data_IF_623206466931
#
_entry.id   IF_623206466931
#
_cell.length_a   1.000
_cell.length_b   1.000
_cell.length_c   1.000
_cell.angle_alpha   90.00
_cell.angle_beta   90.00
_cell.angle_gamma   90.00
#
_symmetry.space_group_name_H-M   'P 1'
#
loop_
_entity.id
_entity.type
_entity.pdbx_description
1 polymer ?
#
# COMPACT_ATOMS: atom_id res chain seq x y z
N UNK A 1 33.95 -11.65 22.61
CA UNK A 1 33.08 -11.07 22.45
C UNK A 1 32.78 -12.00 21.10
N UNK A 2 31.57 -12.87 20.62
CA UNK A 2 31.56 -14.00 19.29
C UNK A 2 30.67 -13.45 18.45
N UNK A 3 30.99 -13.78 17.05
CA UNK A 3 30.78 -13.35 15.68
C UNK A 3 28.98 -13.72 15.71
N UNK A 4 28.35 -14.44 16.69
CA UNK A 4 27.21 -15.14 16.65
C UNK A 4 26.05 -13.68 17.21
N UNK A 5 27.01 -12.90 17.99
CA UNK A 5 26.41 -11.19 18.15
C UNK A 5 25.78 -10.57 17.48
N UNK A 6 26.63 -10.28 16.44
CA UNK A 6 26.76 -9.94 14.94
C UNK A 6 25.85 -10.40 13.90
N UNK A 7 24.86 -11.65 14.03
CA UNK A 7 24.11 -11.91 13.05
C UNK A 7 22.87 -11.31 13.67
N UNK A 8 22.68 -10.33 12.37
CA UNK A 8 21.81 -9.13 12.51
C UNK A 8 20.01 -10.15 12.94
N UNK A 9 19.73 -9.96 13.98
CA UNK A 9 18.45 -10.37 14.19
C UNK A 9 17.37 -9.86 12.85
N UNK A 10 17.40 -9.81 12.13
CA UNK A 10 16.50 -9.63 11.02
C UNK A 10 15.70 -10.58 10.88
N UNK A 11 13.73 -10.00 10.45
CA UNK A 11 12.93 -10.24 10.62
C UNK A 11 11.84 -10.50 11.22
N UNK A 12 11.78 -11.13 12.35
CA UNK A 12 10.72 -10.84 13.25
C UNK A 12 10.78 -9.77 14.33
N UNK A 13 12.34 -8.82 14.27
CA UNK A 13 12.47 -7.57 15.31
C UNK A 13 12.38 -6.56 14.34
N UNK A 14 12.42 -6.88 12.77
CA UNK A 14 12.26 -5.97 11.79
C UNK A 14 11.31 -4.54 12.18
N UNK A 15 11.15 -3.58 12.20
CA UNK A 15 10.05 -2.43 12.95
C UNK A 15 9.60 -2.29 11.17
N UNK A 16 8.16 -1.94 11.82
CA UNK A 16 6.90 -2.08 10.71
C UNK A 16 6.54 -3.46 9.92
N UNK A 17 7.26 -4.79 10.68
CA UNK A 17 6.30 -6.11 10.63
C UNK A 17 4.91 -6.03 10.95
N UNK A 18 4.44 -6.15 9.79
CA UNK A 18 2.67 -6.42 9.97
C UNK A 18 2.09 -5.43 9.98
N UNK A 19 3.02 -3.92 9.32
CA UNK A 19 1.95 -2.26 9.09
C UNK A 19 1.86 -2.36 7.75
N UNK A 20 0.56 -2.01 7.73
CA UNK A 20 0.12 -1.24 6.14
C UNK A 20 -0.63 0.14 6.06
N UNK A 21 -0.31 1.09 5.37
CA UNK A 21 -0.97 1.99 5.10
C UNK A 21 -1.43 1.84 3.45
N UNK A 22 -2.67 2.32 3.25
CA UNK A 22 -3.65 2.27 1.94
C UNK A 22 -3.45 3.71 1.73
N UNK A 23 -3.18 4.34 0.17
CA UNK A 23 -3.11 5.30 -0.07
C UNK A 23 -4.56 5.65 -0.74
N UNK A 24 -5.09 6.85 -0.44
CA UNK A 24 -6.27 6.95 -1.14
C UNK A 24 -6.44 8.24 -1.69
N UNK A 25 -7.28 8.50 -2.61
CA UNK A 25 -7.22 10.19 -3.44
C UNK A 25 -7.04 9.86 -5.10
N UNK A 26 -7.91 11.04 -5.28
CA UNK A 26 -8.31 10.79 -6.95
C UNK A 26 -6.68 10.53 -7.97
N UNK A 27 -7.20 10.22 -8.98
CA UNK A 27 -6.07 10.33 -10.29
C UNK A 27 -5.55 11.76 -10.40
N UNK A 28 -4.35 11.86 -10.35
CA UNK A 28 -3.51 13.14 -10.43
C UNK A 28 -3.39 13.97 -8.44
N UNK A 29 -4.17 12.94 -7.96
CA UNK A 29 -3.81 13.61 -6.40
C UNK A 29 -2.35 14.11 -5.95
N UNK A 30 -1.23 13.12 -6.39
CA UNK A 30 0.17 13.02 -6.07
C UNK A 30 0.14 12.07 -4.96
N UNK A 31 -0.34 11.22 -5.07
CA UNK A 31 -0.11 9.97 -3.76
C UNK A 31 1.53 9.84 -3.69
N UNK A 32 1.93 9.03 -4.91
CA UNK A 32 3.39 8.37 -5.19
C UNK A 32 4.26 9.80 -4.59
N UNK A 33 3.72 11.16 -4.96
CA UNK A 33 4.19 12.46 -4.37
C UNK A 33 4.37 12.55 -3.06
N UNK A 34 3.54 12.79 -2.46
CA UNK A 34 3.18 12.55 -0.78
C UNK A 34 4.45 11.32 -0.41
N UNK A 35 3.98 10.07 -0.52
CA UNK A 35 4.54 8.71 -0.29
C UNK A 35 5.71 8.70 -0.35
N UNK A 36 6.55 9.32 -1.56
CA UNK A 36 7.89 9.63 -1.70
C UNK A 36 8.46 10.54 -0.56
N UNK A 37 8.01 11.84 -0.06
CA UNK A 37 8.04 12.46 0.83
C UNK A 37 8.21 12.21 1.93
N UNK A 38 7.71 10.70 2.32
CA UNK A 38 7.37 10.36 3.93
C UNK A 38 8.56 9.35 4.40
N UNK A 39 9.94 8.96 3.19
CA UNK A 39 10.69 7.97 3.28
C UNK A 39 11.60 8.41 4.60
N UNK A 40 11.61 7.38 5.35
CA UNK A 40 12.64 7.34 6.54
C UNK A 40 12.94 6.33 7.15
N UNK A 41 12.87 6.28 8.85
CA UNK A 41 12.89 5.32 9.63
C UNK A 41 12.69 3.74 9.31
N UNK A 42 11.69 3.48 8.55
CA UNK A 42 11.08 2.17 8.17
C UNK A 42 10.51 2.13 6.77
N UNK A 43 11.10 1.66 5.85
CA UNK A 43 10.93 1.81 4.71
C UNK A 43 10.02 0.34 4.25
N UNK A 44 8.63 1.15 3.63
CA UNK A 44 7.44 -0.26 3.35
C UNK A 44 7.89 -0.16 2.10
N UNK A 45 7.89 -1.69 1.15
CA UNK A 45 7.48 -2.27 -0.03
C UNK A 45 6.36 -1.74 -0.08
N UNK A 46 6.39 -0.94 -1.90
CA UNK A 46 5.25 -0.34 -2.35
C UNK A 46 4.51 -1.70 -3.36
N UNK A 47 3.03 -1.97 -3.19
CA UNK A 47 2.26 -3.03 -3.41
C UNK A 47 1.35 -2.03 -4.40
N UNK A 48 1.76 -1.83 -5.90
CA UNK A 48 0.97 -1.25 -6.80
C UNK A 48 1.19 -2.13 -8.04
N UNK A 49 0.25 -2.62 -8.67
CA UNK A 49 0.14 -3.47 -10.20
C UNK A 49 0.53 -2.54 -11.16
N UNK A 50 -0.03 -0.99 -11.22
CA UNK A 50 0.16 -0.20 -12.45
C UNK A 50 1.68 -0.06 -12.41
N UNK A 51 2.82 -0.11 -11.34
CA UNK A 51 4.38 -0.50 -11.57
C UNK A 51 5.35 -1.25 -12.93
N UNK A 52 4.45 -2.50 -13.14
CA UNK A 52 4.11 -3.40 -14.03
C UNK A 52 4.01 -3.23 -15.57
N UNK A 53 2.61 -2.30 -15.73
CA UNK A 53 2.45 -1.96 -16.59
C UNK A 53 3.14 -0.82 -17.61
N UNK A 54 3.89 0.02 -16.83
CA UNK A 54 5.06 0.85 -16.85
C UNK A 54 6.39 0.57 -17.14
N UNK A 55 6.79 -0.74 -16.30
CA UNK A 55 7.66 -1.24 -16.61
C UNK A 55 7.97 -2.12 -18.22
N UNK A 56 6.38 -3.03 -18.26
CA UNK A 56 6.54 -4.14 -19.86
C UNK A 56 6.24 -3.02 -20.61
N UNK A 57 6.25 -1.63 -20.40
CA UNK A 57 5.85 -0.72 -22.03
C UNK A 57 4.39 -0.91 -22.55
N UNK A 58 3.74 -1.71 -22.17
CA UNK A 58 2.27 -2.07 -22.47
C UNK A 58 1.78 -1.07 -22.55
N UNK A 59 1.52 -0.84 -23.98
CA UNK A 59 0.63 0.03 -25.41
C UNK A 59 -0.87 -0.46 -24.83
N UNK A 60 -1.25 0.83 -24.44
CA UNK A 60 -2.53 0.50 -24.21
C UNK A 60 -3.55 0.05 -25.12
N UNK A 61 -2.71 0.42 -26.22
CA UNK A 61 -3.73 -0.07 -27.50
C UNK A 61 -3.78 -1.69 -27.93
N UNK A 62 -3.15 -2.41 -27.49
CA UNK A 62 -2.74 -3.54 -27.50
C UNK A 62 -2.40 -4.65 -26.79
N UNK A 63 -1.48 -4.29 -26.17
CA UNK A 63 -0.75 -5.43 -25.26
C UNK A 63 -1.32 -5.78 -24.01
N UNK A 64 -2.20 -5.28 -23.30
CA UNK A 64 -3.13 -5.02 -22.12
C UNK A 64 -3.48 -6.99 -22.00
N UNK A 65 -4.06 -7.36 -22.81
CA UNK A 65 -4.90 -8.56 -22.63
C UNK A 65 -3.45 -9.27 -22.77
N UNK A 66 -2.64 -9.30 -23.57
CA UNK A 66 -1.65 -10.38 -23.39
C UNK A 66 -0.84 -10.39 -22.33
N UNK A 67 -0.40 -9.28 -21.23
CA UNK A 67 0.19 -9.63 -20.36
C UNK A 67 -0.57 -9.12 -19.11
N UNK A 68 -1.88 -9.21 -19.19
CA UNK A 68 -2.28 -9.36 -17.73
C UNK A 68 -2.52 -10.68 -16.98
N UNK A 69 -2.35 -11.15 -17.43
CA UNK A 69 -2.32 -12.22 -16.62
C UNK A 69 -0.84 -12.70 -15.93
N UNK A 70 -0.12 -12.02 -16.89
CA UNK A 70 1.15 -12.32 -16.13
C UNK A 70 1.53 -11.36 -15.27
N UNK A 71 1.38 -9.80 -15.29
CA UNK A 71 1.33 -8.96 -14.51
C UNK A 71 0.45 -9.04 -13.27
N UNK A 72 -0.74 -9.68 -13.30
CA UNK A 72 -1.09 -10.29 -12.28
C UNK A 72 -0.78 -11.31 -11.34
N UNK A 73 -0.09 -11.98 -12.41
CA UNK A 73 0.60 -13.22 -11.35
C UNK A 73 2.24 -13.00 -11.15
N UNK A 74 2.71 -11.91 -11.34
CA UNK A 74 3.92 -11.56 -11.23
C UNK A 74 3.88 -10.64 -9.87
N UNK A 75 2.82 -9.33 -9.95
CA UNK A 75 2.12 -8.53 -8.80
C UNK A 75 1.63 -9.06 -7.68
N UNK A 76 1.34 -10.51 -7.80
CA UNK A 76 0.32 -11.38 -6.91
C UNK A 76 1.37 -12.25 -5.95
N UNK A 77 2.58 -12.82 -6.63
CA UNK A 77 3.76 -13.49 -6.39
C UNK A 77 4.92 -12.60 -5.46
N UNK A 78 4.88 -11.56 -5.76
CA UNK A 78 5.28 -10.37 -5.32
C UNK A 78 4.71 -9.88 -3.66
N UNK A 79 3.65 -9.51 -3.57
CA UNK A 79 2.58 -9.41 -2.47
C UNK A 79 3.01 -10.36 -1.74
N UNK A 80 3.07 -11.77 -2.24
CA UNK A 80 3.06 -13.18 -1.18
C UNK A 80 4.11 -13.04 -0.55
N UNK A 81 5.53 -12.61 -1.07
CA UNK A 81 6.48 -12.82 -1.12
C UNK A 81 7.00 -11.62 -0.05
N UNK A 82 6.38 -10.40 0.09
CA UNK A 82 6.08 -9.89 1.35
C UNK A 82 4.99 -10.23 2.62
N UNK A 83 4.11 -10.91 1.93
CA UNK A 83 3.20 -11.15 3.33
C UNK A 83 3.87 -11.99 4.09
N UNK A 84 4.77 -13.09 3.50
CA UNK A 84 5.60 -14.47 3.84
C UNK A 84 6.56 -13.96 4.84
N UNK A 85 7.07 -12.72 4.68
CA UNK A 85 8.23 -11.89 5.09
C UNK A 85 7.51 -10.66 5.80
N UNK A 86 6.49 -10.66 6.30
CA UNK A 86 5.69 -9.83 7.17
C UNK A 86 6.14 -8.47 6.88
N UNK A 87 6.38 -7.92 5.98
CA UNK A 87 6.96 -6.51 5.67
C UNK A 87 5.64 -5.52 5.68
N UNK A 88 6.48 -4.02 6.38
CA UNK A 88 5.78 -2.96 6.15
C UNK A 88 5.37 -2.49 4.53
N UNK A 89 3.81 -2.31 4.24
CA UNK A 89 3.25 -1.76 2.91
C UNK A 89 3.12 -0.58 2.57
N UNK A 90 3.20 -0.05 1.51
CA UNK A 90 2.46 0.79 1.27
C UNK A 90 1.81 -0.01 0.21
N UNK A 91 0.42 0.68 0.10
CA UNK A 91 -0.62 -0.02 -0.58
C UNK A 91 -1.05 1.15 -1.72
N UNK A 92 -0.41 0.94 -3.22
CA UNK A 92 -0.71 2.32 -3.87
C UNK A 92 -1.60 1.74 -4.96
N UNK A 93 -2.68 1.69 -4.56
CA UNK A 93 -3.73 1.11 -5.68
C UNK A 93 -5.27 1.91 -6.01
N UNK A 94 -5.70 2.10 -6.93
CA UNK A 94 -6.79 3.03 -7.35
C UNK A 94 -7.90 2.46 -6.62
N UNK A 95 -8.17 3.64 -5.60
CA UNK A 95 -9.23 3.63 -4.15
C UNK A 95 -10.52 4.28 -4.81
N UNK A 96 -10.36 4.30 -6.02
CA UNK A 96 -12.01 4.22 -6.49
C UNK A 96 -13.03 3.49 -6.18
N UNK A 97 -12.39 2.21 -5.94
CA UNK A 97 -13.84 0.88 -5.71
C UNK A 97 -13.34 0.23 -4.20
N UNK A 98 -14.17 0.96 -3.31
CA UNK A 98 -14.72 0.36 -1.89
C UNK A 98 -14.27 -0.52 -1.45
N UNK A 99 -15.09 -1.79 -2.33
CA UNK A 99 -15.76 -2.93 -1.82
C UNK A 99 -13.97 -3.44 -1.99
N UNK A 100 -13.01 -2.94 -2.99
CA UNK A 100 -11.97 -3.70 -3.11
C UNK A 100 -11.01 -3.71 -1.68
N UNK A 101 -11.01 -2.20 -1.91
CA UNK A 101 -9.92 -1.23 -0.55
C UNK A 101 -10.57 -2.19 0.38
N UNK A 102 -11.74 -2.53 1.17
CA UNK A 102 -12.04 -2.98 2.25
C UNK A 102 -12.10 -4.71 2.23
N UNK A 103 -12.29 -5.56 0.90
CA UNK A 103 -11.29 -6.58 0.45
C UNK A 103 -9.87 -6.57 1.25
N UNK A 104 -9.28 -5.58 0.11
CA UNK A 104 -7.64 -5.84 0.41
C UNK A 104 -7.33 -5.66 2.44
N UNK A 105 -7.68 -4.54 2.57
CA UNK A 105 -7.55 -4.67 3.94
C UNK A 105 -8.17 -5.91 5.10
N UNK A 106 -9.40 -6.55 4.76
CA UNK A 106 -9.35 -7.73 5.37
C UNK A 106 -8.53 -8.75 5.05
N UNK A 107 -8.09 -8.88 3.89
CA UNK A 107 -6.82 -9.88 3.65
C UNK A 107 -5.82 -9.68 4.40
N UNK A 108 -5.47 -9.15 4.34
CA UNK A 108 -3.69 -7.88 5.32
C UNK A 108 -4.51 -8.24 7.01
N UNK A 109 -5.40 -7.47 7.33
CA UNK A 109 -5.73 -7.99 8.44
C UNK A 109 -5.87 -9.37 9.05
N UNK A 110 -6.24 -9.95 7.75
CA UNK A 110 -6.13 -11.66 8.26
C UNK A 110 -4.61 -12.51 7.91
N UNK A 111 -4.40 -11.78 7.63
CA UNK A 111 -2.81 -12.54 7.78
C UNK A 111 -1.92 -11.15 9.31
N UNK A 112 -2.58 -10.77 10.17
CA UNK A 112 -2.01 -10.45 11.43
C UNK A 112 -1.58 -8.90 11.32
N UNK A 113 -1.61 -8.52 9.95
CA UNK A 113 -1.79 -6.54 9.50
C UNK A 113 -2.57 -5.55 10.77
N UNK A 114 -1.78 -4.59 10.98
CA UNK A 114 -2.59 -3.46 11.35
C UNK A 114 -2.63 -2.80 10.13
N UNK A 115 -3.63 -2.03 9.58
CA UNK A 115 -4.11 -1.55 8.63
C UNK A 115 -4.29 0.08 8.85
N UNK A 116 -3.69 0.65 8.16
CA UNK A 116 -3.75 2.20 8.30
C UNK A 116 -4.59 2.80 6.78
N UNK A 117 -4.89 4.04 7.43
CA UNK A 117 -5.18 4.78 5.33
C UNK A 117 -4.30 6.42 5.54
N UNK A 118 -4.32 6.82 4.40
CA UNK A 118 -3.57 8.20 4.22
C UNK A 118 -4.42 8.63 2.80
N UNK A 119 -4.99 9.45 3.58
CA UNK A 119 -6.12 10.26 2.53
C UNK A 119 -5.30 11.42 2.08
N UNK A 120 -5.52 11.62 0.60
CA UNK A 120 -4.63 12.81 -0.08
C UNK A 120 -5.78 13.63 -0.44
N UNK A 121 -5.74 14.96 -0.19
CA UNK A 121 -7.02 15.96 -1.20
C UNK A 121 -6.22 16.74 -2.04
N UNK A 122 -6.97 16.53 -3.11
CA UNK A 122 -6.76 17.27 -4.22
C UNK A 122 -7.24 18.30 -4.85
N UNK A 123 -7.38 19.39 -5.30
CA UNK A 123 -8.40 20.05 -5.90
C UNK A 123 -8.92 19.33 -6.96
N UNK A 124 -10.13 19.35 -7.93
CA UNK A 124 -10.49 18.72 -9.46
C UNK A 124 -9.70 19.34 -10.39
N UNK A 125 -9.12 21.14 -10.41
CA UNK A 125 -8.79 21.32 -11.87
C UNK A 125 -6.87 21.10 -11.79
N UNK A 126 -6.53 20.98 -10.19
CA UNK A 126 -4.91 20.73 -10.41
C UNK A 126 -4.96 19.32 -10.50
N UNK A 127 -5.82 18.64 -10.13
CA UNK A 127 -5.58 16.52 -10.34
C UNK A 127 -5.98 16.61 -11.70
N UNK A 128 -6.13 17.75 -13.14
CA UNK A 128 -7.02 17.59 -14.28
C UNK A 128 -5.58 18.05 -14.81
N UNK A 129 -5.10 19.28 -14.30
CA UNK A 129 -3.94 19.56 -14.71
C UNK A 129 -2.28 18.62 -14.72
N UNK A 130 -2.51 17.95 -13.33
CA UNK A 130 -1.66 16.73 -13.37
C UNK A 130 -1.90 15.88 -13.79
N UNK A 131 -2.77 14.89 -14.50
CA UNK A 131 -3.16 14.18 -15.10
C UNK A 131 -2.32 14.48 -16.63
N UNK A 132 -2.99 15.80 -16.94
CA UNK A 132 -2.38 16.15 -18.64
C UNK A 132 -1.00 16.12 -18.65
N UNK A 133 -0.71 16.91 -17.51
CA UNK A 133 1.35 16.91 -17.68
C UNK A 133 1.68 15.76 -17.50
N UNK A 134 1.35 14.65 -16.65
CA UNK A 134 1.41 12.87 -16.61
C UNK A 134 1.23 12.58 -18.60
N UNK A 135 -0.06 13.33 -19.26
CA UNK A 135 -0.34 12.28 -20.59
C UNK A 135 1.26 12.79 -21.79
N UNK A 136 1.56 14.29 -21.03
CA UNK A 136 2.43 15.07 -21.84
C UNK A 136 3.99 14.26 -21.29
N UNK A 137 4.28 14.06 -20.44
CA UNK A 137 5.23 13.79 -19.95
C UNK A 137 5.62 11.97 -19.92
N UNK A 138 4.78 10.62 -19.75
CA UNK A 138 4.84 10.03 -20.10
C UNK A 138 3.91 8.93 -20.74
N UNK A 139 2.91 9.82 -21.93
CA UNK A 139 2.12 9.11 -22.71
C UNK A 139 0.61 8.56 -21.96
N UNK A 140 0.33 8.60 -20.86
CA UNK A 140 -0.65 7.98 -19.74
C UNK A 140 -1.91 8.84 -19.78
N UNK A 141 -2.52 8.39 -20.99
CA UNK A 141 -4.23 9.03 -21.03
C UNK A 141 -4.97 8.60 -20.02
N UNK A 142 -5.59 9.61 -19.30
CA UNK A 142 -6.60 9.64 -18.18
C UNK A 142 -7.57 10.18 -18.48
N UNK A 143 -9.01 9.84 -18.86
CA UNK A 143 -10.11 10.40 -19.28
C UNK A 143 -10.58 11.61 -17.85
N UNK A 144 -10.65 13.10 -18.82
CA UNK A 144 -11.17 13.90 -17.99
C UNK A 144 -12.57 13.63 -17.07
N UNK A 145 -13.51 13.26 -17.88
CA UNK A 145 -14.80 12.75 -17.44
C UNK A 145 -14.51 11.56 -15.94
N UNK A 146 -13.81 11.03 -16.48
CA UNK A 146 -13.13 9.58 -15.75
C UNK A 146 -12.76 10.57 -14.32
N UNK A 147 -11.82 11.34 -14.08
CA UNK A 147 -11.25 12.18 -12.94
C UNK A 147 -12.42 13.09 -12.27
N UNK A 148 -13.07 13.63 -13.37
CA UNK A 148 -14.61 14.23 -12.69
C UNK A 148 -15.42 13.17 -12.17
N UNK A 149 -16.06 12.08 -12.53
CA UNK A 149 -16.55 11.20 -11.80
C UNK A 149 -15.99 10.27 -10.67
N UNK A 150 -14.68 9.93 -10.41
CA UNK A 150 -13.99 9.73 -9.78
C UNK A 150 -13.89 10.85 -8.24
N UNK A 151 -13.92 12.06 -8.95
CA UNK A 151 -13.30 13.12 -7.54
C UNK A 151 -14.44 13.39 -7.19
N UNK A 152 -16.03 12.87 -7.70
CA UNK A 152 -17.33 13.21 -6.81
C UNK A 152 -17.88 12.14 -6.13
N UNK A 153 -17.29 10.92 -6.42
CA UNK A 153 -17.34 9.99 -5.67
C UNK A 153 -16.63 9.42 -4.28
N UNK A 154 -15.04 9.92 -4.79
CA UNK A 154 -14.10 9.60 -3.63
C UNK A 154 -14.45 10.46 -2.49
N UNK A 155 -14.74 11.23 -2.72
CA UNK A 155 -15.28 12.80 -1.88
C UNK A 155 -16.71 12.38 -1.21
N UNK A 156 -17.40 11.79 -1.38
CA UNK A 156 -18.12 10.67 -0.89
C UNK A 156 -17.79 9.71 0.32
N UNK A 157 -16.97 9.05 -0.22
CA UNK A 157 -16.18 7.50 0.54
C UNK A 157 -15.58 8.41 1.75
N UNK A 158 -15.39 9.49 1.48
CA UNK A 158 -14.11 9.78 2.79
C UNK A 158 -14.97 9.42 4.33
N UNK A 159 -16.14 9.64 4.71
CA UNK A 159 -16.40 9.28 5.84
C UNK A 159 -16.86 7.60 6.17
N UNK A 160 -16.77 6.83 5.37
CA UNK A 160 -17.24 5.54 4.88
C UNK A 160 -15.59 5.09 5.31
N UNK A 161 -14.36 5.65 4.96
CA UNK A 161 -13.23 5.04 5.41
C UNK A 161 -12.54 5.25 6.67
N UNK A 162 -13.07 6.80 6.88
CA UNK A 162 -12.52 7.11 8.31
C UNK A 162 -13.22 6.11 9.42
N UNK A 163 -14.35 6.08 9.07
CA UNK A 163 -15.36 4.44 10.39
C UNK A 163 -14.48 3.33 10.23
N UNK A 164 -13.90 3.08 8.61
CA UNK A 164 -13.57 1.60 8.43
C UNK A 164 -11.92 1.56 8.93
N UNK A 165 -11.03 2.50 8.91
CA UNK A 165 -9.55 2.60 9.40
C UNK A 165 -9.74 2.99 10.68
N UNK A 166 -9.00 2.40 11.62
CA UNK A 166 -8.37 2.73 12.82
C UNK A 166 -7.27 4.01 12.98
N UNK A 167 -6.55 3.89 11.84
CA UNK A 167 -5.57 4.95 11.74
C UNK A 167 -5.84 5.15 10.47
N UNK A 168 -6.46 6.52 10.51
CA UNK A 168 -6.92 7.66 9.33
C UNK A 168 -6.50 8.83 9.62
N UNK A 169 -5.07 8.72 8.56
CA UNK A 169 -4.87 10.52 8.45
C UNK A 169 -5.54 11.45 7.14
N UNK A 170 -5.10 12.63 6.84
CA UNK A 170 -5.55 13.53 5.97
C UNK A 170 -4.58 14.79 5.16
N UNK A 171 -3.97 14.71 4.27
CA UNK A 171 -3.02 15.61 3.81
C UNK A 171 -4.04 16.25 2.66
N UNK A 172 -3.82 17.22 2.36
CA UNK A 172 -4.15 18.66 1.34
C UNK A 172 -2.39 18.89 0.73
N UNK A 173 -2.80 18.34 -0.79
CA UNK A 173 -1.73 18.83 -1.58
C UNK A 173 -1.98 19.18 -2.97
N UNK A 174 -2.84 20.78 -2.43
CA UNK A 174 -3.36 21.62 -3.41
C UNK A 174 -1.05 22.31 -3.53
N UNK A 175 -1.82 23.76 -4.49
CA UNK A 175 -0.25 24.21 -3.93
C UNK A 175 -0.03 25.35 -3.55
N UNK A 176 0.91 24.98 -3.10
CA UNK A 176 1.39 25.66 -1.70
C UNK A 176 1.19 24.92 -0.26
N UNK A 177 0.03 24.27 -0.25
CA UNK A 177 -0.82 23.47 0.94
C UNK A 177 0.12 22.53 1.78
N UNK A 178 1.04 21.93 0.54
CA UNK A 178 1.87 20.78 1.03
C UNK A 178 3.34 21.66 1.21
N UNK A 179 3.12 21.90 3.08
CA UNK A 179 4.48 22.33 3.06
C UNK A 179 5.62 21.94 4.08
N UNK A 180 6.41 22.18 4.47
CA UNK A 180 7.55 21.50 5.71
C UNK A 180 6.84 20.75 6.32
N UNK A 181 6.30 21.74 7.35
CA UNK A 181 5.85 22.09 8.57
C UNK A 181 4.62 20.52 8.46
N UNK A 182 3.72 20.74 7.68
CA UNK A 182 2.89 19.62 7.59
C UNK A 182 3.84 17.97 6.78
N UNK A 183 4.61 18.53 5.95
CA UNK A 183 4.96 16.90 5.90
C UNK A 183 5.84 16.37 7.24
N UNK A 184 6.78 17.09 8.10
CA UNK A 184 7.34 16.43 8.87
C UNK A 184 6.39 16.03 9.83
N UNK A 185 5.24 16.88 10.15
CA UNK A 185 4.25 16.47 11.06
C UNK A 185 3.67 14.57 10.27
N UNK A 186 3.32 14.78 9.17
CA UNK A 186 2.93 13.46 8.26
C UNK A 186 3.44 12.44 8.51
N UNK A 187 4.86 12.82 8.08
CA UNK A 187 6.06 12.02 8.56
C UNK A 187 6.10 11.26 10.13
N UNK A 188 6.34 12.14 11.06
CA UNK A 188 5.78 12.16 12.66
C UNK A 188 4.54 10.62 12.98
N UNK A 189 3.63 11.09 12.21
CA UNK A 189 2.56 10.13 12.26
C UNK A 189 2.48 8.62 11.43
N UNK A 190 3.15 8.89 10.64
CA UNK A 190 3.49 7.78 9.72
C UNK A 190 4.35 7.01 10.32
N UNK A 191 5.98 7.37 10.76
CA UNK A 191 6.89 6.69 11.36
C UNK A 191 6.12 5.96 12.68
N UNK A 192 5.66 6.85 13.53
CA UNK A 192 4.68 6.06 14.58
C UNK A 192 3.84 5.17 14.04
N UNK A 193 2.98 5.24 13.15
CA UNK A 193 2.55 4.29 13.29
C UNK A 193 3.33 2.75 12.71
N UNK A 194 4.09 3.19 12.05
CA UNK A 194 5.08 1.57 11.25
C UNK A 194 5.85 1.34 13.05
N UNK A 195 6.37 2.21 13.80
CA UNK A 195 7.09 1.81 14.53
C UNK A 195 6.22 1.48 16.29
N UNK A 196 4.82 1.31 15.76
CA UNK A 196 3.97 1.29 17.32
C UNK A 196 4.00 -0.38 17.28
N UNK A 197 4.05 -0.76 18.33
CA UNK A 197 3.63 -1.94 19.03
C UNK A 197 2.23 -2.74 18.02
N UNK A 198 2.11 -3.77 17.63
CA UNK A 198 1.49 -4.65 17.11
C UNK A 198 0.13 -5.08 17.29
N UNK A 199 -1.16 -4.63 16.81
CA UNK A 199 -2.54 -4.29 17.83
C UNK A 199 -3.11 -5.27 17.51
N UNK A 200 -3.11 -5.81 16.28
CA UNK A 200 -3.88 -7.37 15.41
C UNK A 200 -3.66 -8.20 16.19
N UNK A 201 -4.49 -9.19 17.15
CA UNK A 201 -4.17 -9.96 17.91
C UNK A 201 -3.44 -11.16 17.24
N UNK A 202 -3.78 -11.36 15.43
CA UNK A 202 -4.04 -12.23 14.96
C UNK A 202 -1.86 -12.13 14.53
N UNK A 203 -1.90 -10.84 14.38
CA UNK A 203 -0.62 -10.98 14.38
C UNK A 203 0.31 -11.20 15.34
N UNK A 204 -0.02 -10.76 16.52
CA UNK A 204 0.22 -11.12 18.19
C UNK A 204 1.18 -12.56 17.86
N UNK A 205 -0.24 -13.10 17.77
CA UNK A 205 0.07 -14.93 18.14
C UNK A 205 0.73 -15.53 16.69
N UNK A 206 0.83 -15.08 15.79
CA UNK A 206 1.93 -15.34 14.64
C UNK A 206 3.22 -14.86 15.56
N UNK A 207 3.10 -13.52 15.65
CA UNK A 207 4.85 -13.02 16.06
C UNK A 207 5.24 -14.03 17.23
N UNK A 208 4.61 -14.69 18.49
CA UNK A 208 4.72 -15.16 19.34
C UNK A 208 5.23 -16.59 19.36
N UNK A 209 4.43 -17.43 18.18
CA UNK A 209 4.80 -18.57 17.54
C UNK A 209 5.90 -18.60 16.73
N UNK A 210 6.32 -17.98 15.88
CA UNK A 210 7.52 -17.26 15.30
C UNK A 210 8.57 -17.42 16.10
N UNK A 211 8.53 -16.46 17.48
CA UNK A 211 9.42 -16.50 18.38
C UNK A 211 9.95 -17.99 19.31
N UNK A 212 8.61 -18.73 19.74
CA UNK A 212 9.02 -19.63 20.40
C UNK A 212 9.70 -20.86 19.29
N UNK A 213 9.02 -20.94 18.04
CA UNK A 213 9.54 -21.75 17.53
C UNK A 213 11.23 -21.26 16.29
N UNK A 214 11.69 -19.85 16.83
CA UNK A 214 12.76 -19.45 15.75
C UNK A 214 12.17 -19.06 14.29
N UNK A 215 11.32 -19.32 13.75
CA UNK A 215 11.14 -18.61 12.59
C UNK A 215 10.72 -17.48 12.41
N UNK A 216 11.29 -17.07 11.02
CA UNK A 216 11.39 -16.44 10.53
C UNK A 216 10.47 -15.61 9.52
N UNK A 217 9.82 -16.22 8.82
CA UNK A 217 8.60 -16.24 7.80
C UNK A 217 7.12 -16.69 8.45
N UNK A 218 6.40 -16.08 7.62
CA UNK A 218 4.69 -16.23 8.39
C UNK A 218 4.80 -17.58 7.95
N UNK A 219 5.17 -18.55 6.99
CA UNK A 219 5.11 -19.75 6.89
C UNK A 219 5.94 -20.77 7.52
N UNK A 220 6.39 -20.26 8.51
CA UNK A 220 7.45 -20.94 9.69
C UNK A 220 6.36 -21.18 10.81
N UNK A 221 4.90 -20.65 10.61
CA UNK A 221 4.06 -20.93 11.76
C UNK A 221 3.56 -21.96 10.85
N UNK A 222 2.72 -22.67 12.33
CA UNK A 222 1.70 -23.88 11.65
C UNK A 222 0.55 -23.66 11.15
N UNK A 223 0.06 -22.07 10.99
CA UNK A 223 -1.29 -21.74 10.83
C UNK A 223 -1.43 -21.44 9.27
N UNK A 224 -0.26 -21.23 8.54
CA UNK A 224 0.15 -20.44 7.19
C UNK A 224 1.03 -21.29 6.68
N UNK A 225 0.41 -21.54 5.41
CA UNK A 225 1.39 -22.37 4.09
C UNK A 225 1.58 -20.80 3.13
N UNK A 226 2.31 -20.90 1.83
CA UNK A 226 2.38 -20.55 0.86
C UNK A 226 0.96 -20.56 -0.07
N UNK A 227 0.37 -21.64 -0.27
CA UNK A 227 -0.80 -22.02 -1.29
C UNK A 227 -1.73 -21.40 -0.27
N UNK A 228 -2.12 -21.07 0.68
CA UNK A 228 -3.05 -20.51 1.27
C UNK A 228 -2.88 -18.68 1.31
N UNK A 229 -1.38 -18.31 1.12
CA UNK A 229 -0.84 -16.93 1.47
C UNK A 229 -1.38 -16.69 0.13
N UNK A 230 -1.23 -17.78 -1.24
CA UNK A 230 -1.42 -17.17 -2.99
C UNK A 230 -3.40 -17.29 -3.32
N UNK A 231 -3.81 -18.58 -2.91
CA UNK A 231 -5.06 -18.56 -3.02
C UNK A 231 -5.63 -17.19 -1.94
N UNK A 232 -5.88 -16.40 -0.75
CA UNK A 232 -6.12 -15.26 -0.15
C UNK A 232 -5.82 -14.47 -1.18
N UNK A 233 -4.88 -14.24 -2.08
CA UNK A 233 -4.16 -13.11 -2.93
C UNK A 233 -4.60 -13.13 -4.49
N UNK A 234 -5.87 -14.43 -4.40
CA UNK A 234 -6.22 -14.67 -6.11
C UNK A 234 -7.28 -13.60 -6.52
N UNK A 235 -7.71 -12.71 -5.75
CA UNK A 235 -8.96 -11.15 -5.79
C UNK A 235 -7.65 -10.34 -6.05
N UNK A 236 -6.92 -9.81 -5.45
CA UNK A 236 -6.18 -9.30 -4.85
C UNK A 236 -5.92 -7.57 -6.17
N UNK A 237 -6.09 -8.39 -7.90
CA UNK A 237 -5.81 -7.17 -8.57
C UNK A 237 -6.39 -8.35 -9.48
N UNK A 238 -7.87 -8.73 -9.43
CA UNK A 238 -9.17 -8.61 -10.30
C UNK A 238 -9.65 -6.97 -10.31
N UNK A 239 -9.38 -6.72 -11.51
CA UNK A 239 -9.95 -5.60 -12.24
C UNK A 239 -11.28 -5.13 -12.62
#
# INVERSE_FOLDING_TARGET
MRFEDYILNEGINDKGIWKAIVLAGVPGAGKSTVRKKLGGGVEPRVVNSDTWVEFLKVDAKGGWSFFEDDIKRISGNQLAGYINSMLPLWIDGTSSKPGDTISRKGILEGFGYDTGMLWINTDLDISMKRAKEREEEIGRHVDPDFIMKTWNMINKLKPFYKQKFKWFKEVDNNDGELTDKILVKLYKETDSFFTSPLNNELGKFYRDELIENGGKYLIDSNEVDMTMIKQKLKGWFSY
#
